data_IF_122526452114
#
_entry.id   IF_122526452114
#
_cell.length_a   1.000
_cell.length_b   1.000
_cell.length_c   1.000
_cell.angle_alpha   90.00
_cell.angle_beta   90.00
_cell.angle_gamma   90.00
#
_symmetry.space_group_name_H-M   'P 1'
#
loop_
_entity.id
_entity.type
_entity.pdbx_description
1 polymer ?
#
# COMPACT_ATOMS: atom_id res chain seq x y z
N UNK A 1 -6.30 -14.53 -7.39
CA UNK A 1 -5.37 -13.20 -7.51
C UNK A 1 -4.68 -13.28 -8.71
N UNK A 2 -3.22 -13.98 -8.57
CA UNK A 2 -2.12 -13.94 -9.78
C UNK A 2 -2.28 -14.75 -10.61
N UNK A 3 -2.78 -15.76 -10.49
CA UNK A 3 -3.48 -16.96 -11.69
C UNK A 3 -4.30 -16.01 -12.94
N UNK A 4 -5.35 -15.77 -12.56
CA UNK A 4 -5.98 -14.48 -13.37
C UNK A 4 -5.50 -14.13 -14.49
N UNK A 5 -4.25 -12.89 -13.50
CA UNK A 5 -3.20 -12.20 -14.29
C UNK A 5 -2.17 -12.99 -15.42
N UNK A 6 -2.09 -13.99 -14.88
CA UNK A 6 -0.91 -14.87 -15.81
C UNK A 6 -1.21 -15.11 -17.32
N UNK A 7 -2.47 -15.24 -17.36
CA UNK A 7 -3.38 -15.66 -18.70
C UNK A 7 -3.51 -13.85 -19.39
N UNK A 8 -3.11 -12.87 -18.88
CA UNK A 8 -3.02 -11.64 -19.58
C UNK A 8 -1.80 -11.29 -20.28
N UNK A 9 -0.65 -12.04 -19.89
CA UNK A 9 0.86 -11.97 -20.19
C UNK A 9 1.43 -10.70 -19.41
N UNK A 10 0.67 -10.08 -18.66
CA UNK A 10 1.35 -8.95 -17.81
C UNK A 10 2.67 -9.21 -16.33
N UNK A 11 3.78 -8.86 -16.53
CA UNK A 11 4.29 -9.03 -15.49
C UNK A 11 4.38 -8.16 -14.35
N UNK A 12 4.77 -8.41 -12.76
CA UNK A 12 4.30 -7.84 -11.92
C UNK A 12 5.64 -7.64 -11.22
N UNK A 13 5.98 -6.33 -10.70
CA UNK A 13 7.04 -6.25 -9.43
C UNK A 13 6.02 -6.31 -7.97
N UNK A 14 6.81 -7.17 -7.62
CA UNK A 14 6.12 -7.59 -5.36
C UNK A 14 7.60 -6.85 -4.85
N UNK A 15 7.21 -5.54 -4.17
CA UNK A 15 8.11 -4.69 -3.46
C UNK A 15 7.76 -5.21 -1.92
N UNK A 16 8.79 -5.44 -1.45
CA UNK A 16 8.69 -5.36 0.92
C UNK A 16 10.13 -4.62 1.33
N UNK A 17 9.99 -4.25 2.42
CA UNK A 17 11.13 -4.07 3.17
C UNK A 17 11.53 -5.46 3.67
N UNK A 18 11.04 -6.07 3.89
CA UNK A 18 11.81 -7.15 4.58
C UNK A 18 12.12 -8.57 3.58
N UNK A 19 13.17 -8.77 3.71
CA UNK A 19 13.87 -9.56 2.86
C UNK A 19 13.24 -11.16 3.04
N UNK A 20 12.83 -11.64 4.45
CA UNK A 20 12.16 -12.14 5.64
C UNK A 20 10.80 -12.38 4.74
N UNK A 21 10.12 -11.80 4.02
CA UNK A 21 9.17 -11.82 3.46
C UNK A 21 9.47 -12.19 1.99
N UNK A 22 9.88 -11.54 1.08
CA UNK A 22 10.94 -11.90 0.20
C UNK A 22 11.22 -13.82 -0.08
N UNK A 23 11.49 -14.06 1.11
CA UNK A 23 11.87 -15.29 1.15
C UNK A 23 10.64 -16.36 0.70
N UNK A 24 9.87 -15.89 1.76
CA UNK A 24 8.05 -16.56 1.82
C UNK A 24 7.95 -15.94 0.69
N UNK A 25 7.40 -15.29 -0.51
CA UNK A 25 6.74 -15.05 -1.30
C UNK A 25 7.68 -15.60 -2.49
N UNK A 26 8.87 -15.93 -2.49
CA UNK A 26 9.54 -16.78 -3.62
C UNK A 26 8.93 -18.40 -3.18
N UNK A 27 8.61 -19.12 -2.05
CA UNK A 27 8.32 -19.83 -1.49
C UNK A 27 7.17 -20.46 -2.53
N UNK A 28 5.98 -19.17 -2.29
CA UNK A 28 4.60 -19.22 -2.94
C UNK A 28 5.14 -19.08 -4.17
N UNK A 29 5.67 -18.17 -4.97
CA UNK A 29 5.79 -18.54 -6.32
C UNK A 29 6.01 -20.11 -6.86
N UNK A 30 6.86 -20.37 -6.34
CA UNK A 30 7.54 -22.04 -6.77
C UNK A 30 5.98 -22.66 -6.64
N UNK A 31 5.39 -22.55 -5.25
CA UNK A 31 4.36 -23.61 -5.27
C UNK A 31 2.79 -23.11 -6.01
N UNK A 32 3.17 -22.10 -6.65
CA UNK A 32 1.76 -22.18 -7.63
C UNK A 32 2.84 -21.92 -9.14
N UNK A 33 3.82 -22.31 -9.34
CA UNK A 33 4.47 -22.53 -10.74
C UNK A 33 4.18 -21.02 -11.38
N UNK A 34 4.65 -19.90 -10.27
CA UNK A 34 5.03 -18.55 -11.06
C UNK A 34 7.03 -18.57 -11.02
N UNK A 35 7.23 -18.02 -12.53
CA UNK A 35 8.44 -18.04 -12.53
C UNK A 35 8.90 -16.66 -12.01
N UNK A 36 9.40 -16.51 -10.81
CA UNK A 36 9.71 -15.28 -9.97
C UNK A 36 11.90 -15.29 -10.29
N UNK A 37 11.77 -14.27 -10.33
CA UNK A 37 12.95 -13.29 -10.48
C UNK A 37 13.15 -12.44 -9.00
N UNK A 38 14.48 -12.57 -8.57
CA UNK A 38 14.68 -11.70 -7.13
C UNK A 38 15.95 -10.43 -6.90
N UNK A 39 15.55 -9.37 -6.87
CA UNK A 39 16.60 -8.13 -6.53
C UNK A 39 16.41 -7.94 -5.16
N UNK A 40 17.19 -7.59 -4.49
CA UNK A 40 17.78 -7.62 -3.09
C UNK A 40 19.45 -7.17 -2.79
N UNK A 41 19.25 -6.73 -1.65
CA UNK A 41 20.79 -5.97 -1.26
C UNK A 41 21.79 -7.12 -1.15
N UNK A 42 21.47 -8.68 -1.32
CA UNK A 42 22.60 -9.85 -0.94
C UNK A 42 22.68 -10.20 -3.34
N UNK A 43 21.98 -9.67 -3.90
CA UNK A 43 22.20 -9.54 -5.42
C UNK A 43 23.38 -9.12 -5.82
N UNK A 44 24.30 -9.87 -6.21
CA UNK A 44 25.52 -9.08 -6.76
C UNK A 44 25.52 -7.93 -8.27
N UNK A 45 26.00 -7.23 -7.64
CA UNK A 45 26.21 -5.62 -8.94
C UNK A 45 26.06 -6.27 -10.00
N UNK A 46 27.06 -7.06 -10.27
CA UNK A 46 27.29 -7.64 -11.96
C UNK A 46 25.71 -8.16 -12.63
N UNK A 47 25.16 -8.91 -11.77
CA UNK A 47 24.18 -9.77 -12.45
C UNK A 47 22.55 -9.03 -12.00
N UNK A 48 22.94 -8.04 -11.13
CA UNK A 48 21.93 -7.11 -11.14
C UNK A 48 21.10 -6.61 -12.65
N UNK A 49 22.07 -6.16 -13.72
CA UNK A 49 21.87 -5.74 -15.10
C UNK A 49 21.02 -7.23 -15.98
N UNK A 50 21.79 -8.00 -15.96
CA UNK A 50 21.33 -9.72 -16.66
C UNK A 50 19.79 -9.56 -16.02
N UNK A 51 19.38 -9.91 -14.72
CA UNK A 51 17.96 -10.20 -14.42
C UNK A 51 16.91 -8.98 -14.58
N UNK A 52 17.32 -7.47 -14.62
CA UNK A 52 16.80 -6.46 -15.41
C UNK A 52 16.50 -7.02 -16.84
N UNK A 53 17.52 -6.96 -17.51
CA UNK A 53 17.27 -7.32 -19.14
C UNK A 53 16.56 -8.52 -19.19
N UNK A 54 16.41 -9.85 -18.65
CA UNK A 54 15.81 -10.80 -18.57
C UNK A 54 14.43 -10.64 -18.25
N UNK A 55 13.99 -9.97 -17.17
CA UNK A 55 12.65 -9.67 -16.76
C UNK A 55 12.01 -8.65 -17.86
N UNK A 56 12.49 -7.30 -18.52
CA UNK A 56 12.35 -6.70 -19.55
C UNK A 56 12.05 -7.20 -20.55
N UNK A 57 12.55 -8.48 -21.00
CA UNK A 57 12.19 -9.00 -22.61
C UNK A 57 10.21 -9.68 -22.22
N UNK A 58 10.30 -9.30 -23.57
CA UNK A 58 8.77 -10.02 -23.65
C UNK A 58 8.76 -11.45 -24.00
N UNK A 59 9.99 -11.79 -24.54
CA UNK A 59 9.97 -13.22 -25.05
C UNK A 59 10.72 -14.26 -23.91
N UNK A 60 10.72 -13.69 -21.95
CA UNK A 60 11.02 -14.36 -21.00
C UNK A 60 9.35 -14.70 -20.27
N UNK A 61 9.62 -15.98 -19.97
CA UNK A 61 8.31 -16.63 -18.74
C UNK A 61 8.59 -15.89 -17.71
N UNK A 62 9.49 -15.11 -16.83
CA UNK A 62 9.72 -14.59 -15.97
C UNK A 62 8.06 -14.15 -15.66
N UNK A 63 7.25 -13.84 -14.88
CA UNK A 63 6.55 -13.35 -14.20
C UNK A 63 6.15 -12.42 -12.94
N UNK A 64 6.76 -12.84 -11.93
CA UNK A 64 7.02 -12.02 -10.98
C UNK A 64 8.32 -11.71 -10.78
N UNK A 65 8.71 -10.19 -10.23
CA UNK A 65 10.30 -9.95 -9.72
C UNK A 65 10.08 -9.35 -8.16
N UNK A 66 10.77 -10.11 -7.03
CA UNK A 66 10.57 -9.77 -6.26
C UNK A 66 11.69 -8.98 -6.05
N UNK A 67 11.10 -7.46 -5.07
CA UNK A 67 12.63 -6.46 -5.24
C UNK A 67 12.74 -6.01 -3.63
N UNK A 68 13.58 -5.89 -3.22
CA UNK A 68 13.53 -5.19 -1.88
C UNK A 68 13.38 -3.65 -1.86
N UNK A 69 12.50 -3.20 -1.35
CA UNK A 69 12.47 -1.64 -1.46
C UNK A 69 14.06 -1.06 -1.34
N UNK A 70 14.90 -1.38 -0.17
CA UNK A 70 16.33 -1.09 -0.21
C UNK A 70 17.00 -1.10 -0.97
N UNK A 71 16.59 -2.18 -1.84
CA UNK A 71 17.58 -2.45 -3.19
C UNK A 71 18.09 -1.39 -3.74
N UNK A 72 17.39 -0.35 -4.06
CA UNK A 72 17.17 1.11 -4.60
C UNK A 72 18.03 2.05 -5.18
N UNK A 73 19.47 1.72 -5.13
CA UNK A 73 21.01 2.28 -5.07
C UNK A 73 21.06 2.25 -6.52
N UNK A 74 20.53 1.41 -7.44
CA UNK A 74 20.80 1.36 -8.74
C UNK A 74 20.48 1.87 -9.94
N UNK A 75 19.27 2.68 -9.65
CA UNK A 75 18.63 3.57 -10.60
C UNK A 75 17.57 2.08 -11.70
N UNK A 76 17.22 1.24 -11.33
CA UNK A 76 16.50 0.25 -11.84
C UNK A 76 15.59 0.88 -12.86
N UNK A 77 15.54 0.21 -14.04
CA UNK A 77 14.67 0.30 -14.98
C UNK A 77 13.64 -0.57 -15.30
N UNK A 78 12.17 -0.76 -15.00
CA UNK A 78 11.58 -2.28 -14.54
C UNK A 78 9.97 -2.13 -15.48
N UNK A 79 10.34 -1.22 -16.91
CA UNK A 79 9.04 -1.49 -18.04
C UNK A 79 8.37 -2.74 -18.50
N UNK A 80 8.91 -3.52 -17.91
CA UNK A 80 8.93 -4.82 -18.42
C UNK A 80 6.87 -5.70 -17.77
N UNK A 81 6.97 -4.81 -16.79
CA UNK A 81 6.01 -4.92 -15.55
C UNK A 81 4.65 -3.64 -15.95
N UNK A 82 3.81 -4.12 -15.90
CA UNK A 82 2.38 -2.77 -15.57
C UNK A 82 2.29 -2.77 -14.35
N UNK A 83 2.70 -3.94 -13.65
CA UNK A 83 1.73 -3.93 -12.21
C UNK A 83 2.88 -4.22 -11.05
N UNK A 84 2.91 -3.32 -9.62
CA UNK A 84 3.46 -3.11 -8.87
C UNK A 84 2.81 -3.59 -7.75
N UNK A 85 3.37 -4.46 -6.73
CA UNK A 85 2.35 -4.57 -5.32
C UNK A 85 3.62 -4.12 -4.39
N UNK A 86 2.92 -2.89 -3.64
CA UNK A 86 3.91 -2.56 -2.89
C UNK A 86 3.29 -3.74 -1.16
N UNK A 87 3.59 -4.74 -0.72
CA UNK A 87 3.04 -5.19 0.20
C UNK A 87 3.05 -4.97 1.36
N UNK A 88 4.43 -4.47 2.13
CA UNK A 88 4.20 -3.78 3.14
C UNK A 88 5.17 -2.32 3.00
N UNK A 89 4.70 -1.27 3.89
CA UNK A 89 5.06 0.00 3.92
C UNK A 89 6.33 0.30 4.97
N UNK A 90 7.12 1.48 4.47
CA UNK A 90 8.02 2.05 4.94
C UNK A 90 7.74 3.83 5.47
N UNK A 91 8.27 3.58 6.95
CA UNK A 91 8.00 4.86 7.85
C UNK A 91 8.43 6.21 6.56
N UNK A 92 9.47 5.88 5.81
CA UNK A 92 9.56 7.35 4.70
C UNK A 92 8.90 7.10 3.33
N UNK A 93 8.18 8.36 2.92
CA UNK A 93 7.23 7.86 1.76
C UNK A 93 8.08 7.45 0.64
N UNK A 94 9.89 8.66 0.91
CA UNK A 94 10.26 8.59 -0.36
C UNK A 94 10.74 7.00 -0.82
N UNK A 95 10.93 6.16 0.24
CA UNK A 95 11.48 4.41 -0.54
C UNK A 95 10.16 4.15 -1.72
N UNK A 96 8.89 4.83 -1.42
CA UNK A 96 7.58 3.38 -1.75
C UNK A 96 7.59 4.57 -3.26
N UNK A 97 7.84 5.75 -3.42
CA UNK A 97 8.10 6.45 -4.48
C UNK A 97 9.32 5.82 -5.18
N UNK A 98 10.38 5.73 -5.00
CA UNK A 98 11.34 5.08 -6.15
C UNK A 98 11.12 4.13 -5.96
N UNK A 99 10.63 2.99 -5.22
CA UNK A 99 10.11 2.04 -5.77
C UNK A 99 9.46 2.13 -7.08
N UNK A 100 7.77 2.77 -7.13
CA UNK A 100 6.82 2.70 -7.75
C UNK A 100 7.34 3.43 -9.48
N UNK A 101 8.81 4.82 -8.84
CA UNK A 101 9.01 5.39 -10.27
C UNK A 101 10.25 3.99 -10.98
N UNK A 102 10.49 3.08 -10.77
CA UNK A 102 11.05 2.20 -11.30
C UNK A 102 10.43 1.16 -12.43
N UNK A 103 9.10 1.39 -12.29
CA UNK A 103 8.16 0.89 -13.09
C UNK A 103 7.24 1.76 -13.71
N UNK A 104 7.01 3.07 -13.40
CA UNK A 104 6.09 4.03 -13.96
C UNK A 104 7.34 5.13 -14.30
N UNK A 105 8.01 4.80 -15.05
CA UNK A 105 8.84 5.86 -15.87
C UNK A 105 8.67 5.79 -17.36
N UNK A 106 9.54 6.85 -18.04
CA UNK A 106 9.90 6.88 -19.97
C UNK A 106 10.30 5.72 -19.95
N UNK A 107 9.72 5.04 -21.11
CA UNK A 107 9.78 3.86 -21.52
C UNK A 107 8.66 2.63 -21.59
N UNK A 108 8.08 3.15 -20.41
CA UNK A 108 6.56 2.27 -20.64
C UNK A 108 5.55 2.40 -21.03
N UNK A 109 5.05 1.42 -21.45
CA UNK A 109 4.09 1.46 -22.61
C UNK A 109 2.68 1.43 -22.34
N UNK A 110 2.31 1.34 -21.23
CA UNK A 110 1.01 0.31 -20.91
C UNK A 110 0.77 0.64 -19.77
N UNK A 111 -0.63 0.81 -19.44
CA UNK A 111 -1.54 1.57 -18.47
C UNK A 111 -0.56 0.85 -16.78
N UNK A 112 0.01 1.84 -15.84
CA UNK A 112 0.70 1.24 -14.77
C UNK A 112 -0.60 0.93 -13.37
N UNK A 113 -0.49 -0.02 -12.74
CA UNK A 113 -1.13 -0.33 -11.44
C UNK A 113 -0.20 -0.04 -10.52
N UNK A 114 -0.76 0.30 -9.94
CA UNK A 114 0.06 0.16 -8.73
C UNK A 114 -0.73 -0.30 -7.54
N UNK A 115 -0.83 -0.77 -6.65
CA UNK A 115 -1.24 -1.70 -5.12
C UNK A 115 -0.67 -1.76 -4.58
N UNK A 116 -0.74 -0.69 -3.03
CA UNK A 116 -1.04 -0.40 -1.81
C UNK A 116 -1.31 -1.71 -0.97
N UNK A 117 -0.42 -2.71 -0.22
CA UNK A 117 -1.73 -3.68 0.70
C UNK A 117 -1.35 -2.63 2.03
N UNK A 118 -2.53 -2.69 2.70
CA UNK A 118 -2.39 -2.06 3.89
C UNK A 118 -3.34 -2.91 5.13
N UNK A 119 -2.91 -3.40 6.30
CA UNK A 119 -4.12 -3.91 6.96
C UNK A 119 -4.92 -2.95 8.16
N UNK A 120 -6.25 -3.18 7.31
CA UNK A 120 -7.15 -2.46 8.44
C UNK A 120 -7.03 -2.57 10.03
N UNK A 121 -7.60 -1.25 10.31
CA UNK A 121 -7.01 -0.98 11.76
C UNK A 121 -5.74 -1.27 12.37
N UNK A 122 -4.71 -1.60 11.98
CA UNK A 122 -3.49 -1.71 12.59
C UNK A 122 -2.51 -1.00 12.34
N UNK A 123 -0.92 -1.39 12.72
CA UNK A 123 0.18 -0.27 12.79
C UNK A 123 0.10 0.20 11.35
N UNK A 124 -0.37 -0.86 10.07
CA UNK A 124 0.68 -0.19 8.98
C UNK A 124 -0.71 0.98 8.42
N UNK A 125 -1.69 0.88 8.75
CA UNK A 125 -2.45 1.62 8.34
C UNK A 125 -2.21 3.15 8.92
N UNK A 126 -1.88 3.60 10.24
CA UNK A 126 -1.19 4.10 11.16
C UNK A 126 -0.10 4.82 10.72
N UNK A 127 0.95 3.90 9.69
CA UNK A 127 2.03 4.37 9.10
C UNK A 127 1.85 5.30 7.79
N UNK A 128 0.54 4.46 6.89
CA UNK A 128 0.20 5.43 5.77
C UNK A 128 -0.51 6.48 6.11
N UNK A 129 -1.35 6.77 7.10
CA UNK A 129 -1.57 7.90 7.47
C UNK A 129 -0.59 8.73 7.55
N UNK A 130 0.33 8.40 7.71
CA UNK A 130 1.58 9.11 8.41
C UNK A 130 3.00 9.86 7.01
N UNK A 131 2.86 8.57 6.21
CA UNK A 131 3.38 8.84 5.00
C UNK A 131 2.52 10.10 4.30
N UNK A 132 1.15 9.96 4.11
CA UNK A 132 0.37 11.12 3.61
C UNK A 132 0.62 12.35 4.44
N UNK A 133 0.19 12.31 5.51
CA UNK A 133 0.80 13.53 6.52
C UNK A 133 1.95 14.36 6.12
N UNK A 134 3.16 13.52 5.67
CA UNK A 134 4.19 14.03 5.74
C UNK A 134 4.78 14.16 3.90
N UNK A 135 4.03 13.86 3.32
CA UNK A 135 4.00 14.00 1.86
C UNK A 135 2.89 15.45 2.01
N UNK A 136 2.36 15.43 1.99
CA UNK A 136 1.41 16.86 2.41
C UNK A 136 1.75 17.76 2.96
N UNK A 137 2.46 17.83 3.75
CA UNK A 137 3.65 18.76 4.74
C UNK A 137 4.61 19.08 3.55
N UNK A 138 5.70 18.40 2.80
CA UNK A 138 6.49 18.56 1.70
C UNK A 138 6.42 19.32 0.96
N UNK A 139 4.85 19.23 0.33
CA UNK A 139 4.28 20.36 -0.93
C UNK A 139 4.04 21.67 -0.42
N UNK A 140 3.98 21.84 0.86
CA UNK A 140 4.01 23.16 1.51
C UNK A 140 5.02 23.88 2.77
N UNK A 141 5.79 23.67 3.21
CA UNK A 141 6.89 23.81 3.78
C UNK A 141 8.28 23.00 4.18
N UNK A 142 9.28 23.94 3.27
CA UNK A 142 10.96 23.57 2.74
C UNK A 142 12.08 23.07 4.21
N UNK A 143 10.77 24.05 5.61
CA UNK A 143 11.72 24.76 6.73
C UNK A 143 11.27 24.38 8.05
N UNK A 144 10.25 22.92 7.83
CA UNK A 144 10.13 22.23 9.01
C UNK A 144 10.34 20.44 9.19
N UNK A 145 11.81 20.46 9.09
CA UNK A 145 12.21 19.22 8.79
C UNK A 145 12.73 17.65 9.90
N UNK A 146 12.80 19.07 11.00
CA UNK A 146 13.20 18.59 12.13
C UNK A 146 11.56 17.97 13.55
N UNK A 147 10.39 18.28 13.10
CA UNK A 147 9.40 18.21 14.39
C UNK A 147 8.45 16.72 13.92
N UNK A 148 8.93 16.16 12.58
CA UNK A 148 7.98 14.91 11.92
C UNK A 148 8.66 13.64 12.74
N UNK A 149 10.19 13.88 12.93
CA UNK A 149 11.05 12.54 13.89
C UNK A 149 10.21 11.70 15.56
N UNK A 150 9.47 13.13 15.85
CA UNK A 150 9.17 12.76 17.42
C UNK A 150 7.86 12.15 17.32
N UNK A 151 7.34 11.03 18.33
CA UNK A 151 6.04 10.57 18.63
C UNK A 151 5.85 11.02 19.85
N UNK A 152 5.12 11.92 20.00
CA UNK A 152 4.46 12.24 21.83
C UNK A 152 3.93 10.59 22.38
N UNK A 153 3.84 10.59 23.44
CA UNK A 153 3.32 9.58 24.28
C UNK A 153 2.19 9.54 23.72
N UNK A 154 1.01 10.13 23.62
CA UNK A 154 -0.17 9.67 23.28
C UNK A 154 -0.21 9.26 21.74
N UNK A 155 0.63 9.77 20.81
CA UNK A 155 0.71 9.43 19.81
C UNK A 155 1.48 7.59 19.35
N UNK A 156 2.60 7.28 20.23
CA UNK A 156 3.16 6.36 19.99
C UNK A 156 2.04 5.01 21.24
N UNK A 157 1.08 5.03 22.01
CA UNK A 157 0.42 4.57 22.26
C UNK A 157 -1.10 4.25 21.24
N UNK A 158 -1.30 5.02 19.99
CA UNK A 158 -2.32 5.22 19.47
C UNK A 158 -1.66 4.13 18.16
N UNK A 159 -0.12 4.75 18.05
CA UNK A 159 0.55 3.38 16.85
C UNK A 159 0.07 2.27 17.02
N UNK A 160 -0.03 1.52 18.69
CA UNK A 160 0.14 0.51 18.73
C UNK A 160 -1.47 0.05 19.48
N UNK A 161 -2.17 0.75 18.80
CA UNK A 161 -3.93 0.36 19.35
C UNK A 161 -4.18 -0.53 18.18
N UNK A 162 -5.46 -1.28 18.43
CA UNK A 162 -5.87 -1.69 17.08
C UNK A 162 -7.09 -1.82 17.01
N UNK A 163 -7.93 -1.35 15.58
CA UNK A 163 -9.34 -0.67 15.68
C UNK A 163 -10.20 -2.17 14.73
N UNK A 164 -11.29 -2.66 15.71
CA UNK A 164 -11.82 -4.07 15.10
C UNK A 164 -13.22 -2.92 14.66
N UNK A 165 -14.15 -4.05 13.88
CA UNK A 165 -15.25 -3.83 13.49
C UNK A 165 -15.96 -2.81 12.36
N UNK A 166 -14.66 -2.69 11.73
CA UNK A 166 -14.42 -2.26 9.96
C UNK A 166 -15.19 -3.15 9.32
N UNK A 167 -16.20 -3.68 9.29
CA UNK A 167 -15.76 -4.84 7.90
C UNK A 167 -16.36 -4.25 6.70
N UNK A 168 -16.97 -3.28 6.59
CA UNK A 168 -16.97 -2.25 5.22
C UNK A 168 -16.39 -0.70 4.89
N UNK A 169 -15.49 -0.70 6.24
CA UNK A 169 -14.64 0.97 6.05
C UNK A 169 -12.95 0.57 6.63
N UNK A 170 -12.72 1.65 6.64
CA UNK A 170 -10.82 1.47 7.30
C UNK A 170 -11.32 2.90 8.47
N UNK A 171 -9.92 2.55 9.17
CA UNK A 171 -9.97 3.60 9.96
C UNK A 171 -9.25 5.52 9.72
N UNK A 172 -8.66 5.03 8.29
CA UNK A 172 -8.70 6.04 7.72
C UNK A 172 -9.64 6.61 7.12
N UNK A 173 -10.57 6.32 6.74
CA UNK A 173 -11.51 7.13 5.97
C UNK A 173 -12.25 7.61 7.29
N UNK A 174 -12.72 6.66 8.19
CA UNK A 174 -13.56 7.34 9.44
C UNK A 174 -12.92 8.34 9.96
N UNK A 175 -11.38 8.41 9.88
CA UNK A 175 -10.99 9.89 10.32
C UNK A 175 -10.55 11.07 9.20
N UNK A 176 -11.17 10.73 7.70
CA UNK A 176 -11.34 11.91 6.99
C UNK A 176 -12.61 12.67 7.06
N UNK A 177 -14.08 12.01 8.00
CA UNK A 177 -15.30 12.17 7.99
C UNK A 177 -15.94 12.35 6.70
N UNK A 178 -15.74 11.56 5.56
CA UNK A 178 -16.19 12.10 4.64
C UNK A 178 -17.54 12.07 4.17
N UNK A 179 -17.77 13.23 3.60
CA UNK A 179 -19.11 13.69 3.66
C UNK A 179 -19.89 12.87 2.01
N UNK A 180 -18.86 12.74 1.16
CA UNK A 180 -19.70 12.11 0.26
C UNK A 180 -19.65 10.94 -0.31
N UNK A 181 -19.32 9.98 0.68
CA UNK A 181 -19.39 8.46 1.27
C UNK A 181 -20.87 8.47 1.73
N UNK A 182 -21.27 9.53 2.84
CA UNK A 182 -22.44 9.25 3.51
C UNK A 182 -23.93 9.66 3.03
N UNK A 183 -23.65 10.41 2.08
CA UNK A 183 -24.65 10.84 1.47
C UNK A 183 -25.19 9.70 0.47
N UNK A 184 -24.74 8.66 0.15
CA UNK A 184 -25.25 7.72 -0.62
C UNK A 184 -25.42 6.49 0.15
N UNK A 185 -25.23 6.65 1.63
CA UNK A 185 -26.17 5.86 2.55
C UNK A 185 -27.23 6.00 3.08
N UNK A 186 -28.43 6.54 2.24
CA UNK A 186 -30.08 6.56 2.86
C UNK A 186 -30.43 5.68 3.13
N UNK A 187 -30.71 5.99 4.82
CA UNK A 187 -31.47 5.75 5.86
C UNK A 187 -31.71 3.74 5.97
N UNK A 188 -30.63 3.37 5.98
CA UNK A 188 -30.52 2.65 6.71
C UNK A 188 -30.04 2.89 8.51
N UNK A 189 -30.61 2.17 9.33
CA UNK A 189 -29.83 2.38 10.67
C UNK A 189 -28.91 1.04 10.85
N UNK A 190 -27.78 0.97 9.83
CA UNK A 190 -27.00 0.08 10.10
C UNK A 190 -26.17 0.01 11.48
N UNK A 191 -26.61 -0.75 12.00
CA UNK A 191 -25.76 -1.70 12.99
C UNK A 191 -24.91 -2.24 12.87
N UNK A 192 -23.93 -1.47 11.97
CA UNK A 192 -22.41 -1.71 11.91
C UNK A 192 -21.63 -1.76 13.59
N UNK A 193 -21.15 -2.44 14.01
CA UNK A 193 -20.48 -2.10 15.61
C UNK A 193 -19.81 -1.01 15.61
N UNK A 194 -20.12 -0.09 16.58
CA UNK A 194 -18.90 0.90 17.04
C UNK A 194 -17.68 0.58 16.70
N UNK A 195 -16.62 1.05 15.92
CA UNK A 195 -15.35 0.50 15.91
C UNK A 195 -15.01 0.39 17.28
N UNK A 196 -14.25 -0.42 17.65
CA UNK A 196 -14.45 -1.09 19.06
C UNK A 196 -12.80 -1.03 19.03
N UNK A 197 -11.98 0.06 19.97
CA UNK A 197 -10.72 0.35 19.92
C UNK A 197 -9.77 -0.95 21.00
N UNK A 198 -8.83 -1.33 20.88
CA UNK A 198 -7.72 -2.28 21.86
C UNK A 198 -7.12 -1.33 21.81
N UNK A 199 -6.94 -0.99 23.40
CA UNK A 199 -5.89 -0.38 24.02
C UNK A 199 -4.20 -0.73 23.61
N UNK A 200 -3.30 0.12 23.36
CA UNK A 200 -1.98 -0.42 23.57
C UNK A 200 -1.76 -1.06 24.39
N UNK A 201 -0.88 -2.34 24.52
CA UNK A 201 -0.89 -3.13 25.66
C UNK A 201 0.29 -2.64 26.53
N UNK A 202 1.13 -1.62 25.78
CA UNK A 202 2.90 -1.38 26.34
C UNK A 202 2.08 -0.58 27.37
N UNK A 203 2.96 -0.36 28.52
CA UNK A 203 2.43 1.00 29.85
C UNK A 203 1.53 0.50 30.33
N UNK A 204 1.78 -0.05 32.09
CA UNK A 204 0.26 0.73 32.75
C UNK A 204 0.30 2.41 33.35
N UNK A 205 -1.22 2.83 32.73
CA UNK A 205 -2.10 3.47 33.48
C UNK A 205 -2.92 4.30 32.30
N UNK A 206 -4.31 4.47 32.96
CA UNK A 206 -5.51 4.63 31.97
C UNK A 206 -5.27 6.18 31.79
N UNK A 207 -5.55 6.10 30.20
CA UNK A 207 -5.57 7.43 29.84
C UNK A 207 -6.55 7.37 28.56
N UNK A 208 -7.93 8.66 28.98
CA UNK A 208 -9.04 8.72 28.32
C UNK A 208 -8.88 8.62 26.82
N UNK A 209 -9.59 8.27 26.60
CA UNK A 209 -9.95 8.22 24.58
C UNK A 209 -10.17 9.74 24.41
N UNK A 210 -8.94 9.69 23.42
CA UNK A 210 -8.36 11.03 23.20
C UNK A 210 -9.31 11.13 21.77
N UNK A 211 -9.81 11.80 21.27
CA UNK A 211 -10.05 12.46 19.84
C UNK A 211 -9.19 12.64 18.87
N UNK A 212 -9.21 12.13 17.62
CA UNK A 212 -8.21 12.10 16.94
C UNK A 212 -7.81 13.46 16.59
N UNK A 213 -6.97 13.90 16.91
CA UNK A 213 -6.20 15.19 16.13
C UNK A 213 -6.49 15.25 14.64
N UNK A 214 -7.28 16.50 14.10
CA UNK A 214 -7.12 16.87 12.66
C UNK A 214 -5.68 16.74 12.02
N UNK A 215 -5.65 15.66 11.41
CA UNK A 215 -4.04 16.26 10.35
C UNK A 215 -4.83 16.68 9.24
N UNK A 216 -4.52 17.83 9.32
CA UNK A 216 -4.98 18.72 7.73
C UNK A 216 -4.36 17.91 6.78
N UNK A 217 -3.37 17.21 6.29
CA UNK A 217 -2.65 16.69 5.15
C UNK A 217 -3.36 15.20 4.98
N UNK A 218 -4.25 14.90 5.91
CA UNK A 218 -4.54 13.54 5.24
C UNK A 218 -6.12 13.99 4.26
N UNK A 219 -6.65 15.23 4.32
CA UNK A 219 -7.39 15.04 3.45
C UNK A 219 -7.15 15.30 1.71
N UNK A 220 -5.93 15.32 1.45
CA UNK A 220 -5.77 15.06 0.52
C UNK A 220 -6.44 13.79 -0.06
N UNK A 221 -6.61 12.72 0.54
CA UNK A 221 -7.48 12.07 0.39
C UNK A 221 -8.82 11.64 -0.24
N UNK A 222 -9.21 13.13 0.28
CA UNK A 222 -11.01 13.24 -0.35
C UNK A 222 -11.05 13.37 -1.51
N UNK A 223 -9.45 14.09 -2.34
CA UNK A 223 -9.93 13.94 -3.86
C UNK A 223 -9.62 12.32 -4.27
N UNK A 224 -9.41 11.34 -3.91
CA UNK A 224 -9.56 10.08 -4.52
C UNK A 224 -10.73 9.62 -4.22
N UNK A 225 -10.80 8.54 -5.06
CA UNK A 225 -12.31 7.51 -5.13
C UNK A 225 -12.29 6.89 -3.76
N UNK A 226 -13.38 6.82 -3.20
CA UNK A 226 -13.35 5.83 -2.24
C UNK A 226 -14.75 4.57 -2.33
N UNK A 227 -14.42 3.41 -2.21
CA UNK A 227 -15.08 1.95 -2.47
C UNK A 227 -15.24 1.44 -1.16
N UNK A 228 -16.35 1.31 -0.55
CA UNK A 228 -16.60 0.48 0.25
C UNK A 228 -16.41 -0.98 -0.55
N UNK A 229 -16.35 -2.16 0.13
CA UNK A 229 -16.16 -3.52 -0.29
C UNK A 229 -17.49 -3.59 -1.23
N UNK A 230 -18.64 -3.00 -1.32
CA UNK A 230 -19.89 -3.78 -1.58
C UNK A 230 -19.68 -2.94 -3.35
N UNK A 231 -19.50 -1.23 -3.64
CA UNK A 231 -19.39 -1.04 -4.73
C UNK A 231 -18.16 -1.70 -5.82
N UNK A 232 -16.96 -2.42 -5.02
CA UNK A 232 -15.80 -2.37 -5.40
C UNK A 232 -16.46 -3.20 -6.86
N UNK A 233 -17.28 -4.30 -6.89
CA UNK A 233 -17.69 -5.07 -7.79
C UNK A 233 -18.34 -4.64 -9.18
N UNK A 234 -19.02 -3.23 -9.11
CA UNK A 234 -19.72 -2.89 -10.40
C UNK A 234 -18.76 -1.50 -10.20
N UNK A 235 -17.91 -1.16 -9.90
CA UNK A 235 -16.97 0.32 -10.30
C UNK A 235 -15.83 -0.33 -10.49
N UNK A 236 -15.02 -1.09 -10.61
CA UNK A 236 -13.95 -1.65 -10.78
C UNK A 236 -13.12 -2.70 -11.70
N UNK A 237 -13.24 -1.86 -12.69
CA UNK A 237 -12.76 -3.03 -13.58
C UNK A 237 -11.10 -3.29 -13.66
N UNK A 238 -10.46 -3.93 -12.80
CA UNK A 238 -9.36 -4.58 -12.26
C UNK A 238 -9.61 -5.87 -11.91
N UNK A 239 -8.95 -6.77 -12.54
CA UNK A 239 -9.16 -8.49 -12.33
C UNK A 239 -8.26 -8.63 -11.00
N UNK A 240 -6.84 -8.08 -10.85
CA UNK A 240 -6.25 -8.17 -9.73
C UNK A 240 -7.11 -8.12 -8.53
N UNK A 241 -7.77 -6.88 -8.46
CA UNK A 241 -8.70 -5.93 -7.17
C UNK A 241 -10.16 -6.82 -7.16
N UNK A 242 -10.60 -7.21 -8.44
CA UNK A 242 -11.98 -8.28 -8.15
C UNK A 242 -11.52 -9.60 -7.96
N UNK A 243 -10.23 -10.37 -7.93
CA UNK A 243 -9.75 -11.25 -7.55
C UNK A 243 -9.35 -11.84 -6.31
N UNK A 244 -9.47 -10.30 -5.16
CA UNK A 244 -9.32 -10.18 -3.92
C UNK A 244 -10.37 -9.48 -3.44
N UNK A 245 -12.08 -9.21 -3.60
CA UNK A 245 -12.43 -8.77 -3.11
C UNK A 245 -12.77 -8.97 -1.88
N UNK A 246 -12.60 -10.34 -1.64
CA UNK A 246 -13.47 -11.13 -0.26
C UNK A 246 -12.53 -10.77 0.95
N UNK A 247 -11.22 -10.42 0.51
CA UNK A 247 -10.28 -9.87 1.82
C UNK A 247 -10.38 -8.34 1.41
N UNK A 248 -10.86 -7.59 1.19
CA UNK A 248 -10.85 -6.18 1.06
C UNK A 248 -12.05 -5.64 1.96
N UNK A 249 -11.55 -5.06 3.19
CA UNK A 249 -12.91 -3.76 3.68
C UNK A 249 -13.62 -2.84 2.58
N UNK A 250 -12.25 -2.16 2.49
CA UNK A 250 -11.94 -1.06 1.72
C UNK A 250 -10.97 -0.43 0.54
N UNK A 251 -11.37 0.31 -0.24
CA UNK A 251 -10.50 0.56 -1.31
C UNK A 251 -10.44 2.30 -1.29
N UNK A 252 -9.23 2.81 -1.81
CA UNK A 252 -8.80 3.89 -1.78
C UNK A 252 -8.43 3.65 -3.44
N UNK A 253 -8.76 4.19 -4.62
CA UNK A 253 -8.21 4.53 -6.23
C UNK A 253 -8.30 6.22 -6.13
N UNK A 254 -6.73 6.13 -7.13
CA UNK A 254 -6.65 7.47 -7.82
C UNK A 254 -6.50 6.90 -9.10
N UNK A 255 -6.56 7.84 -10.22
CA UNK A 255 -6.35 7.73 -11.41
C UNK A 255 -5.74 8.87 -12.19
N UNK A 256 -3.84 8.57 -12.43
CA UNK A 256 -3.04 9.98 -13.21
C UNK A 256 -3.12 9.69 -14.80
N UNK A 257 -4.02 10.38 -15.40
CA UNK A 257 -3.69 10.78 -16.98
C UNK A 257 -2.41 10.75 -17.32
#
# INVERSE_FOLDING_TARGET
MLNTLKSTGEKIVIVSISTKVLDVLEILCSKFNFKSLRLDGSTPGSKRQSIVNRFNNKFSDDFVLLLSSKAGGTGLNLIGASRIIMYDLDWNPSHDIQAMARVWRDGQTKPVFVYRLITTGTIEEKIFQRQVTKQGLGDGVVDAKTAINHFTQEELKDLFSLTSGLENDCETHVLLSCESCHNGRSNTKDQSPEPTRRKCQLGQKQSSILEPKKRSSIKNLLKWNHFPIEEIKNNIDDPLVLGVQDFLTFLFQNKIN
#
